data_IF_080183194578
#
_entry.id   IF_080183194578
#
_cell.length_a   1.000
_cell.length_b   1.000
_cell.length_c   1.000
_cell.angle_alpha   90.00
_cell.angle_beta   90.00
_cell.angle_gamma   90.00
#
_symmetry.space_group_name_H-M   'P 1'
#
loop_
_entity.id
_entity.type
_entity.pdbx_description
1 polymer ?
#
# COMPACT_ATOMS: atom_id res chain seq x y z
N UNK A 1 7.14 -2.20 -15.30
CA UNK A 1 7.08 -2.50 -13.29
C UNK A 1 6.14 -0.88 -13.42
N UNK A 2 4.99 -1.18 -13.06
CA UNK A 2 3.89 -0.39 -12.91
C UNK A 2 4.30 0.11 -11.35
N UNK A 3 4.57 1.36 -11.06
CA UNK A 3 4.69 1.84 -9.83
C UNK A 3 3.82 3.32 -9.70
N UNK A 4 2.83 3.09 -8.46
CA UNK A 4 2.23 4.20 -8.15
C UNK A 4 2.84 5.12 -7.28
N UNK A 5 2.99 5.99 -6.85
CA UNK A 5 3.64 6.93 -6.30
C UNK A 5 2.40 8.16 -5.94
N UNK A 6 2.22 8.64 -4.38
CA UNK A 6 1.71 9.51 -3.87
C UNK A 6 1.86 9.90 -2.65
N UNK A 7 1.53 10.94 -2.24
CA UNK A 7 1.83 11.41 -1.11
C UNK A 7 0.66 11.89 -0.43
N UNK A 8 0.41 11.30 0.73
CA UNK A 8 -1.00 11.57 2.07
C UNK A 8 -0.36 11.73 3.26
N UNK A 9 -1.49 12.22 4.10
CA UNK A 9 -0.87 11.98 5.82
C UNK A 9 -1.12 10.91 6.06
N UNK A 10 0.38 10.60 6.98
CA UNK A 10 0.59 9.27 7.56
C UNK A 10 0.68 9.78 8.84
N UNK A 11 0.35 9.21 9.53
CA UNK A 11 0.38 9.85 11.46
C UNK A 11 0.17 11.10 11.97
N UNK A 12 -0.79 11.98 11.08
CA UNK A 12 -0.01 13.64 11.22
C UNK A 12 1.02 14.18 10.35
N UNK A 13 1.38 13.84 9.88
CA UNK A 13 2.29 13.86 8.79
C UNK A 13 2.84 13.34 7.34
N UNK A 14 2.46 14.87 6.08
CA UNK A 14 2.64 13.97 4.81
C UNK A 14 4.06 13.44 4.59
N UNK A 15 3.55 12.08 4.01
CA UNK A 15 4.41 10.93 3.97
C UNK A 15 4.30 10.80 2.68
N UNK A 16 5.45 10.80 1.79
CA UNK A 16 5.95 9.70 0.60
C UNK A 16 5.43 8.31 0.34
N UNK A 17 4.34 8.18 0.37
CA UNK A 17 4.11 6.26 -0.40
C UNK A 17 4.39 6.19 -2.03
N UNK A 18 5.49 4.51 -1.57
CA UNK A 18 5.37 4.20 -3.22
C UNK A 18 4.85 2.87 -2.96
N UNK A 19 4.08 2.87 -3.67
CA UNK A 19 3.61 1.22 -4.20
C UNK A 19 4.34 0.58 -5.46
N UNK A 20 5.36 -0.19 -5.47
CA UNK A 20 5.18 -1.20 -7.15
C UNK A 20 4.79 -2.37 -6.77
N UNK A 21 4.11 -2.69 -7.97
CA UNK A 21 3.62 -3.34 -7.96
C UNK A 21 4.24 -4.77 -8.40
N UNK A 22 3.61 -5.87 -7.80
CA UNK A 22 4.44 -6.89 -7.93
C UNK A 22 3.74 -8.02 -8.24
N UNK A 23 3.85 -8.76 -9.23
CA UNK A 23 2.84 -10.27 -9.76
C UNK A 23 3.96 -11.55 -9.06
N UNK A 24 2.98 -11.85 -8.27
CA UNK A 24 3.47 -12.87 -7.29
C UNK A 24 3.04 -13.76 -7.86
N UNK A 25 3.71 -15.02 -8.42
CA UNK A 25 3.28 -16.44 -9.06
C UNK A 25 2.47 -17.12 -7.99
N UNK A 26 0.94 -17.72 -8.23
CA UNK A 26 0.33 -18.44 -7.13
C UNK A 26 -0.98 -16.84 -6.71
N UNK A 27 -0.39 -15.96 -7.11
CA UNK A 27 -1.32 -15.03 -5.93
C UNK A 27 -2.21 -14.10 -7.24
N UNK A 28 -3.87 -14.75 -7.41
CA UNK A 28 -4.90 -14.30 -8.16
C UNK A 28 -4.83 -12.55 -8.63
N UNK A 29 -4.93 -11.87 -7.68
CA UNK A 29 -4.61 -10.57 -7.72
C UNK A 29 -3.06 -9.82 -7.38
N UNK A 30 -2.90 -8.53 -7.90
CA UNK A 30 -1.95 -7.59 -8.11
C UNK A 30 -1.48 -7.86 -6.43
N UNK A 31 -0.07 -7.61 -6.00
CA UNK A 31 0.59 -7.45 -4.88
C UNK A 31 1.24 -5.96 -5.17
N UNK A 32 1.53 -5.33 -3.79
CA UNK A 32 2.04 -4.03 -4.07
C UNK A 32 3.06 -3.81 -2.80
N UNK A 33 4.42 -3.78 -3.06
CA UNK A 33 5.37 -3.50 -2.61
C UNK A 33 5.36 -1.99 -1.86
N UNK A 34 5.28 -1.93 -0.47
CA UNK A 34 4.62 -0.35 -0.14
C UNK A 34 5.80 0.05 0.81
N UNK A 35 6.32 1.44 0.48
CA UNK A 35 7.47 2.14 1.15
C UNK A 35 6.94 3.36 1.16
N UNK A 36 7.09 3.65 2.50
CA UNK A 36 6.78 5.03 3.15
C UNK A 36 8.18 5.89 3.29
N UNK A 37 8.15 6.99 2.57
CA UNK A 37 9.58 8.02 2.64
C UNK A 37 10.77 7.22 2.63
N UNK A 38 10.79 6.54 1.23
CA UNK A 38 12.01 5.39 1.14
C UNK A 38 11.94 4.23 1.78
N UNK A 39 11.51 4.08 3.43
CA UNK A 39 11.57 2.86 4.15
C UNK A 39 10.37 1.39 3.30
N UNK A 40 10.63 0.33 3.25
CA UNK A 40 10.34 -0.47 3.22
C UNK A 40 9.14 -0.64 4.43
N UNK A 41 7.79 -0.66 4.05
CA UNK A 41 7.06 -1.14 5.08
C UNK A 41 5.88 -2.46 4.73
N UNK A 42 6.15 -3.04 4.17
CA UNK A 42 5.66 -4.62 3.45
C UNK A 42 5.24 -4.60 2.57
N UNK A 43 3.91 -5.40 2.11
CA UNK A 43 3.64 -5.71 1.10
C UNK A 43 1.51 -5.91 1.64
N UNK A 44 1.55 -4.97 0.60
CA UNK A 44 -0.69 -4.86 0.09
C UNK A 44 -0.87 -5.67 -0.45
N UNK A 45 -1.98 -6.07 -0.58
CA UNK A 45 -2.84 -6.81 -1.61
C UNK A 45 -4.27 -6.15 -1.50
N UNK A 46 -4.56 -6.16 -3.27
CA UNK A 46 -5.92 -5.23 -3.17
C UNK A 46 -6.99 -6.40 -3.30
N UNK A 47 -7.70 -6.35 -2.29
CA UNK A 47 -8.66 -7.05 -2.01
C UNK A 47 -10.18 -7.02 -3.53
N UNK A 48 -10.88 -8.03 -3.72
CA UNK A 48 -12.08 -7.85 -4.30
C UNK A 48 -12.80 -6.38 -4.25
N UNK A 49 -12.94 -5.79 -2.99
CA UNK A 49 -13.58 -4.67 -3.29
C UNK A 49 -12.83 -3.50 -3.42
N UNK A 50 -12.07 -3.97 -3.91
CA UNK A 50 -10.86 -2.48 -4.22
C UNK A 50 -10.24 -2.07 -3.36
N UNK A 51 -9.98 -2.51 -2.11
CA UNK A 51 -9.32 -1.80 -1.30
C UNK A 51 -7.86 -3.18 -0.69
N UNK A 52 -7.11 -1.92 -0.02
CA UNK A 52 -5.77 -2.46 0.34
C UNK A 52 -5.64 -2.95 1.63
N UNK A 53 -5.36 -4.07 1.82
CA UNK A 53 -5.46 -5.04 3.23
C UNK A 53 -3.64 -5.22 3.12
N UNK A 54 -3.11 -5.93 4.63
CA UNK A 54 -2.01 -6.18 4.34
C UNK A 54 -1.54 -7.69 4.34
N UNK A 55 -0.78 -7.73 3.95
CA UNK A 55 -0.19 -9.32 3.23
C UNK A 55 0.71 -9.94 3.94
N UNK A 56 1.89 -9.24 3.52
CA UNK A 56 3.14 -9.74 4.51
C UNK A 56 3.85 -8.68 5.27
N UNK A 57 4.59 -8.81 5.88
CA UNK A 57 5.27 -7.64 7.17
C UNK A 57 4.81 -6.74 7.20
N UNK A 58 3.79 -7.02 8.06
CA UNK A 58 2.67 -5.54 8.26
C UNK A 58 3.35 -4.82 9.55
N UNK A 59 3.99 -3.60 8.99
CA UNK A 59 4.65 -2.38 8.92
C UNK A 59 3.68 -1.44 9.50
N UNK A 60 2.52 -1.15 8.55
CA UNK A 60 1.93 -0.11 8.55
C UNK A 60 0.39 -0.36 9.96
N UNK A 61 0.17 0.56 10.40
CA UNK A 61 -1.11 0.79 11.24
C UNK A 61 -2.27 0.66 10.56
N UNK A 62 -3.27 0.35 10.97
CA UNK A 62 -4.67 0.29 10.32
C UNK A 62 -5.00 1.65 10.43
N UNK A 63 -4.85 2.74 11.07
CA UNK A 63 -4.91 3.60 10.52
C UNK A 63 -4.08 4.41 9.25
N UNK A 64 -3.02 4.34 8.92
CA UNK A 64 -2.47 4.33 8.03
C UNK A 64 -3.22 3.49 6.66
N UNK A 65 -3.32 2.21 6.75
CA UNK A 65 -4.03 1.20 5.83
C UNK A 65 -5.68 2.48 5.72
N UNK A 66 -6.10 2.81 6.79
CA UNK A 66 -7.42 3.39 6.65
C UNK A 66 -7.12 4.70 5.80
N UNK A 67 -5.90 5.60 5.46
CA UNK A 67 -5.52 6.91 4.58
C UNK A 67 -4.91 5.80 3.32
N UNK A 68 -4.33 5.29 3.62
CA UNK A 68 -4.11 4.38 1.30
C UNK A 68 -5.64 4.09 1.20
N UNK A 69 -6.40 3.60 1.86
CA UNK A 69 -8.17 3.39 1.28
C UNK A 69 -8.55 4.22 0.82
N UNK A 70 -8.29 5.42 1.56
CA UNK A 70 -9.24 6.95 1.22
C UNK A 70 -8.73 7.31 0.70
N UNK A 71 -7.48 7.27 -0.07
CA UNK A 71 -6.89 8.02 -1.23
C UNK A 71 -7.34 7.40 -3.02
N UNK A 72 -7.56 6.05 -2.66
CA UNK A 72 -7.75 5.01 -4.51
C UNK A 72 -9.20 4.93 -3.79
N UNK A 73 -10.12 5.19 -2.71
CA UNK A 73 -11.55 5.11 -2.93
C UNK A 73 -12.37 6.02 -3.68
N UNK A 74 -11.54 7.20 -4.33
CA UNK A 74 -11.90 8.47 -5.22
C UNK A 74 -12.39 8.02 -6.62
#
# INVERSE_FOLDING_TARGET
MDRINFSCELSGKVADIQLDIKKIPGEHQPCYMVSVDGLFKGYLKKDTSGQFDQFMSPQLSDEDLAMINKYFAK
#
